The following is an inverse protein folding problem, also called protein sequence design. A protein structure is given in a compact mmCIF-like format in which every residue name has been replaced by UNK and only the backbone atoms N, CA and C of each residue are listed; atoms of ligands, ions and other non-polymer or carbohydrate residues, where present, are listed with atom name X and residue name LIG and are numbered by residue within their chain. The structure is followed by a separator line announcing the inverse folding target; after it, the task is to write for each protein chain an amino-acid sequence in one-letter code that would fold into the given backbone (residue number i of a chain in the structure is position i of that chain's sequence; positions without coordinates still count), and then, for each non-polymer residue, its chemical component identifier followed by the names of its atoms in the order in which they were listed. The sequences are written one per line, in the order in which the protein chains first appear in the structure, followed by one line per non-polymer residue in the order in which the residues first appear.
data_IF_131957272798
#
_entry.id   IF_131957272798
#
_cell.length_a   1.000
_cell.length_b   1.000
_cell.length_c   1.000
_cell.angle_alpha   90.00
_cell.angle_beta   90.00
_cell.angle_gamma   90.00
#
_symmetry.space_group_name_H-M   'P 1'
#
loop_
_entity.id
_entity.type
_entity.pdbx_description
1 polymer ?
#
# COMPACT_ATOMS: atom_id res chain seq x y z
N UNK A 1 -27.47 -63.48 0.62
CA UNK A 1 -28.17 -62.95 -0.57
C UNK A 1 -29.15 -61.90 -0.33
N UNK A 2 -28.61 -60.47 -0.33
CA UNK A 2 -29.51 -59.36 -0.69
C UNK A 2 -28.86 -58.24 -0.32
N UNK A 3 -28.02 -57.69 -1.38
CA UNK A 3 -27.32 -56.94 -2.13
C UNK A 3 -28.50 -55.06 -1.38
N UNK A 4 -27.85 -54.38 -0.20
CA UNK A 4 -28.64 -53.13 -0.64
C UNK A 4 -27.39 -51.85 -0.42
N UNK A 5 -27.26 -51.47 -1.85
CA UNK A 5 -26.47 -50.35 -2.04
C UNK A 5 -27.21 -49.00 -1.49
N UNK A 6 -26.47 -48.38 -0.49
CA UNK A 6 -26.70 -47.14 -0.14
C UNK A 6 -26.21 -46.19 -1.28
N UNK A 7 -27.22 -45.03 -1.48
CA UNK A 7 -26.63 -43.58 -2.56
C UNK A 7 -26.11 -42.87 -1.66
N UNK A 8 -25.30 -42.44 -2.41
CA UNK A 8 -24.12 -41.24 -2.60
C UNK A 8 -25.04 -39.93 -2.28
N UNK A 9 -25.12 -39.22 -1.06
CA UNK A 9 -25.94 -37.89 -1.03
C UNK A 9 -24.70 -36.86 -2.19
N UNK A 10 -25.03 -36.56 -2.83
CA UNK A 10 -24.21 -35.22 -3.61
C UNK A 10 -25.20 -34.11 -3.28
N UNK A 11 -24.56 -33.32 -2.69
CA UNK A 11 -25.23 -31.98 -2.64
C UNK A 11 -24.90 -31.18 -1.30
N UNK A 12 -24.44 -29.85 -1.73
CA UNK A 12 -24.27 -28.81 -0.83
C UNK A 12 -22.76 -28.86 -0.66
N UNK A 13 -21.69 -28.70 -1.23
CA UNK A 13 -20.46 -27.82 -1.08
C UNK A 13 -20.27 -26.16 -2.11
N UNK A 14 -21.57 -25.29 -2.09
CA UNK A 14 -21.11 -23.94 -2.75
C UNK A 14 -22.16 -23.37 -2.07
N UNK A 15 -22.52 -22.76 -1.75
CA UNK A 15 -22.93 -21.71 -0.96
C UNK A 15 -22.68 -20.77 0.35
N UNK A 16 -20.88 -20.48 0.19
CA UNK A 16 -20.77 -18.94 1.14
C UNK A 16 -20.02 -18.34 0.71
N UNK A 17 -19.69 -17.36 -0.54
CA UNK A 17 -19.25 -16.60 -1.04
C UNK A 17 -19.69 -15.39 -1.59
N UNK A 18 -21.19 -14.85 -1.62
CA UNK A 18 -21.59 -13.73 -1.83
C UNK A 18 -21.92 -12.49 -1.26
N UNK A 19 -21.25 -12.67 0.26
CA UNK A 19 -21.17 -11.74 1.38
C UNK A 19 -20.46 -10.37 1.74
N UNK A 20 -19.13 -10.78 1.21
CA UNK A 20 -18.00 -9.88 1.58
C UNK A 20 -17.65 -9.47 0.18
N UNK A 21 -18.54 -8.59 -0.99
CA UNK A 21 -17.81 -8.19 -2.02
C UNK A 21 -18.57 -6.93 -2.03
N UNK A 22 -19.63 -6.39 -0.67
CA UNK A 22 -19.97 -5.21 -1.02
C UNK A 22 -19.72 -3.90 0.12
N UNK A 23 -18.52 -4.51 0.87
CA UNK A 23 -17.83 -3.39 1.58
C UNK A 23 -17.10 -2.53 1.05
N UNK A 24 -16.49 -3.33 -0.15
CA UNK A 24 -15.22 -2.38 -0.64
C UNK A 24 -15.88 -1.28 -1.78
N UNK A 25 -16.82 -1.53 -2.10
CA UNK A 25 -17.73 -0.52 -3.12
C UNK A 25 -18.33 0.78 -2.54
N UNK A 26 -18.83 0.61 -1.41
CA UNK A 26 -19.21 1.99 -0.44
C UNK A 26 -18.34 3.47 -0.09
N UNK A 27 -16.99 2.57 -0.28
CA UNK A 27 -15.95 3.63 -0.10
C UNK A 27 -15.75 4.76 -1.22
N UNK A 28 -16.11 3.93 -2.22
CA UNK A 28 -15.46 4.76 -3.39
C UNK A 28 -16.11 6.43 -3.86
N UNK A 29 -17.36 6.44 -2.97
CA UNK A 29 -18.37 7.57 -3.16
C UNK A 29 -18.04 8.52 -2.05
N UNK A 30 -17.14 8.86 -0.97
CA UNK A 30 -16.93 9.55 0.16
C UNK A 30 -16.36 10.38 -0.80
N UNK A 31 -16.16 12.21 -0.45
CA UNK A 31 -15.51 13.16 -0.43
C UNK A 31 -14.17 12.80 -0.15
N UNK A 32 -13.48 13.28 -1.35
CA UNK A 32 -12.03 12.98 0.04
C UNK A 32 -11.10 14.59 -0.83
N UNK A 33 -10.50 14.91 0.43
CA UNK A 33 -9.46 16.26 0.02
C UNK A 33 -7.78 15.72 0.02
N UNK A 34 -7.55 15.97 -0.69
CA UNK A 34 -5.95 15.85 -0.85
C UNK A 34 -5.61 17.18 -1.65
N UNK A 35 -4.19 17.96 -1.11
CA UNK A 35 -3.01 18.87 -1.24
C UNK A 35 -4.12 20.05 -1.38
N UNK A 36 -4.89 20.39 -0.32
CA UNK A 36 -6.26 21.39 -0.37
C UNK A 36 -7.43 21.13 -1.52
N UNK A 37 -7.15 20.51 -2.04
CA UNK A 37 -8.43 20.21 -3.04
C UNK A 37 -9.27 19.23 -2.52
N UNK A 38 -10.83 19.77 -2.84
CA UNK A 38 -11.64 17.99 -2.50
C UNK A 38 -12.48 18.06 -3.52
N UNK A 39 -12.27 16.57 -3.64
CA UNK A 39 -12.91 15.71 -4.89
C UNK A 39 -14.04 14.57 -4.74
N UNK A 40 -15.21 14.53 -5.35
CA UNK A 40 -16.63 13.82 -4.88
C UNK A 40 -15.95 12.35 -4.75
N UNK A 41 -14.74 12.02 -4.92
CA UNK A 41 -14.47 10.58 -4.88
C UNK A 41 -12.73 10.65 -5.18
N UNK A 42 -12.16 9.27 -4.99
CA UNK A 42 -11.25 9.12 -4.64
C UNK A 42 -10.52 8.74 -6.33
N UNK A 43 -11.47 8.15 -7.17
CA UNK A 43 -11.37 8.04 -8.60
C UNK A 43 -11.55 9.38 -9.16
N UNK A 44 -12.08 10.46 -9.02
CA UNK A 44 -12.01 11.67 -9.35
C UNK A 44 -10.30 12.37 -9.13
N UNK A 45 -10.20 12.20 -8.19
CA UNK A 45 -8.81 12.64 -7.09
C UNK A 45 -7.79 12.07 -8.50
N UNK A 46 -7.95 10.55 -8.74
CA UNK A 46 -6.93 9.76 -9.09
C UNK A 46 -6.94 10.25 -10.47
N UNK A 47 -7.68 10.34 -11.35
CA UNK A 47 -7.93 10.72 -12.79
C UNK A 47 -7.41 12.01 -12.89
N UNK A 48 -8.08 13.16 -11.52
CA UNK A 48 -7.11 14.43 -11.91
C UNK A 48 -5.87 14.75 -11.77
N UNK A 49 -4.67 13.33 -10.76
CA UNK A 49 -3.53 13.86 -10.62
C UNK A 49 -2.53 12.75 -11.77
N UNK A 50 -3.07 11.88 -12.27
CA UNK A 50 -2.60 11.10 -13.13
C UNK A 50 -2.72 12.07 -15.03
N UNK A 51 -3.44 13.13 -14.91
CA UNK A 51 -3.75 13.71 -15.97
C UNK A 51 -2.41 14.85 -15.78
N UNK A 52 -2.28 15.18 -14.62
CA UNK A 52 -1.14 16.28 -13.91
C UNK A 52 0.27 16.07 -14.46
N UNK A 53 0.24 14.58 -13.65
CA UNK A 53 1.41 13.42 -14.00
C UNK A 53 1.69 13.15 -15.30
N UNK A 54 0.68 12.85 -16.34
CA UNK A 54 0.93 12.59 -17.50
C UNK A 54 1.62 14.33 -18.34
N UNK A 55 0.72 15.57 -17.70
CA UNK A 55 1.85 16.69 -18.22
C UNK A 55 3.20 16.80 -17.82
N UNK A 56 3.44 16.13 -16.63
CA UNK A 56 4.81 16.50 -16.08
C UNK A 56 5.78 15.41 -16.62
N UNK A 57 5.32 14.50 -17.30
CA UNK A 57 5.96 13.71 -18.28
C UNK A 57 6.22 14.23 -19.19
N UNK A 58 6.03 14.89 -20.05
CA UNK A 58 6.02 15.65 -21.16
C UNK A 58 7.35 16.62 -21.24
N UNK A 59 7.55 17.21 -19.46
CA UNK A 59 8.93 18.47 -19.23
C UNK A 59 9.96 17.10 -20.15
N UNK A 60 11.56 17.60 -20.41
CA UNK A 60 12.31 17.58 -20.41
C UNK A 60 13.07 17.32 -19.13
N UNK A 61 13.10 18.16 -18.48
CA UNK A 61 13.94 18.37 -17.38
C UNK A 61 13.54 17.75 -16.08
N UNK A 62 12.34 17.76 -16.06
CA UNK A 62 11.55 16.35 -15.03
C UNK A 62 11.97 15.09 -15.43
N UNK A 63 12.46 14.42 -16.54
CA UNK A 63 13.18 13.26 -17.10
C UNK A 63 14.75 13.05 -16.66
N UNK A 64 15.45 14.11 -16.86
CA UNK A 64 16.31 14.09 -16.29
C UNK A 64 16.83 14.28 -14.57
N UNK A 65 15.72 14.18 -13.71
CA UNK A 65 16.35 13.84 -12.35
C UNK A 65 16.44 12.23 -12.27
N UNK A 66 18.00 12.65 -11.36
CA UNK A 66 18.17 11.15 -10.89
C UNK A 66 17.43 9.78 -10.53
N UNK A 67 17.27 8.35 -11.09
CA UNK A 67 16.43 7.65 -10.69
C UNK A 67 15.38 7.87 -11.80
N UNK A 68 15.14 8.72 -12.74
CA UNK A 68 13.92 8.28 -13.75
C UNK A 68 13.99 7.07 -14.24
N UNK A 69 12.90 6.29 -14.08
CA UNK A 69 12.62 5.06 -14.81
C UNK A 69 12.93 5.13 -16.37
N UNK A 70 13.11 3.92 -16.85
CA UNK A 70 13.36 3.73 -18.43
C UNK A 70 11.97 2.94 -18.52
N UNK A 71 11.32 3.72 -19.24
CA UNK A 71 9.70 3.19 -19.73
C UNK A 71 9.07 3.96 -20.29
N UNK A 72 7.86 3.53 -20.93
CA UNK A 72 6.96 4.69 -21.99
C UNK A 72 6.05 5.10 -20.40
N UNK A 73 5.61 6.33 -20.85
CA UNK A 73 4.81 6.98 -20.05
C UNK A 73 3.30 6.20 -19.43
N UNK A 74 3.11 5.30 -20.78
CA UNK A 74 1.63 4.50 -20.13
C UNK A 74 1.94 3.81 -18.81
N UNK A 75 3.16 3.05 -19.06
CA UNK A 75 3.31 2.07 -17.97
C UNK A 75 3.67 2.78 -16.58
N UNK A 76 4.41 3.98 -16.49
CA UNK A 76 4.87 5.10 -15.68
C UNK A 76 3.19 5.16 -14.26
N UNK A 77 2.36 5.64 -15.52
CA UNK A 77 0.97 5.99 -14.97
C UNK A 77 0.15 5.51 -14.79
N UNK A 78 0.42 3.83 -15.31
CA UNK A 78 -0.33 2.74 -15.34
C UNK A 78 -0.22 2.01 -13.69
N UNK A 79 1.35 2.25 -13.66
CA UNK A 79 1.73 1.83 -11.84
C UNK A 79 1.98 2.98 -11.29
N UNK A 80 1.40 3.80 -11.25
CA UNK A 80 1.20 5.12 -10.26
C UNK A 80 -0.19 5.30 -9.83
N UNK A 81 -0.20 5.58 -8.50
CA UNK A 81 -1.36 6.44 -7.75
C UNK A 81 -1.21 7.92 -7.04
N UNK A 82 -1.15 9.08 -8.16
CA UNK A 82 -0.84 10.14 -7.75
C UNK A 82 -1.85 10.88 -6.85
N UNK A 83 -1.45 11.99 -6.03
CA UNK A 83 -0.27 11.82 -6.16
C UNK A 83 0.71 11.24 -4.63
N UNK A 84 -0.08 10.37 -3.91
CA UNK A 84 0.41 9.30 -3.08
C UNK A 84 1.92 8.70 -3.65
N UNK A 85 1.60 7.78 -4.46
CA UNK A 85 2.71 7.52 -5.15
C UNK A 85 2.68 7.64 -6.72
N UNK A 86 3.78 7.20 -7.43
CA UNK A 86 4.38 7.44 -8.42
C UNK A 86 5.44 6.48 -8.65
N UNK A 87 5.48 5.64 -10.00
CA UNK A 87 6.41 5.25 -10.56
C UNK A 87 7.90 5.74 -11.43
N UNK A 88 7.65 7.29 -10.86
CA UNK A 88 9.02 7.89 -11.82
C UNK A 88 9.19 8.80 -9.92
N UNK A 89 10.14 9.84 -10.37
CA UNK A 89 9.89 10.70 -8.81
C UNK A 89 9.02 11.40 -8.81
N UNK A 90 8.44 11.46 -7.65
CA UNK A 90 6.94 12.01 -7.71
C UNK A 90 6.87 13.60 -7.46
N UNK A 91 6.31 14.51 -7.98
CA UNK A 91 6.45 15.62 -8.07
C UNK A 91 5.66 16.65 -7.09
N UNK A 92 4.88 15.78 -6.04
CA UNK A 92 4.00 16.15 -5.14
C UNK A 92 4.76 15.94 -3.86
N UNK A 93 5.74 15.30 -3.48
CA UNK A 93 6.10 14.62 -2.08
C UNK A 93 6.82 16.01 -1.49
N UNK A 94 7.14 16.99 -1.35
CA UNK A 94 7.72 17.85 -0.78
C UNK A 94 5.99 18.73 -0.21
N UNK A 95 5.39 18.93 -1.20
CA UNK A 95 3.96 19.03 -0.49
C UNK A 95 3.21 18.39 0.48
N UNK A 96 3.00 17.19 0.12
CA UNK A 96 2.43 15.50 0.97
C UNK A 96 3.40 15.99 2.15
N UNK A 97 4.47 15.65 2.24
CA UNK A 97 5.79 15.63 3.45
C UNK A 97 5.32 17.15 4.59
N UNK A 98 4.89 18.27 3.42
CA UNK A 98 4.57 19.45 4.12
C UNK A 98 3.04 19.46 5.03
N UNK A 99 1.63 18.68 4.28
CA UNK A 99 0.74 18.29 4.97
C UNK A 99 1.17 17.40 5.95
N UNK A 100 1.26 16.38 5.50
CA UNK A 100 1.41 15.49 7.14
C UNK A 100 2.44 15.49 8.08
N UNK A 101 3.15 16.52 7.86
CA UNK A 101 3.97 17.64 9.03
C UNK A 101 3.19 18.37 10.04
N UNK A 102 2.63 19.20 9.55
CA UNK A 102 1.35 19.98 9.60
C UNK A 102 0.66 19.22 10.38
N UNK A 103 -0.39 18.08 10.12
CA UNK A 103 -0.85 17.25 10.77
C UNK A 103 -0.82 16.56 11.86
N UNK A 104 0.87 16.04 12.61
CA UNK A 104 0.93 15.92 13.50
C UNK A 104 1.19 16.61 14.63
N UNK A 105 0.48 16.10 15.51
CA UNK A 105 0.24 16.62 17.42
C UNK A 105 2.12 17.40 17.23
N UNK A 106 1.81 18.54 17.61
CA UNK A 106 3.24 18.84 18.52
C UNK A 106 4.22 18.38 19.45
N UNK A 107 5.80 18.73 19.33
CA UNK A 107 6.62 17.60 19.78
C UNK A 107 6.31 19.12 20.97
N UNK A 108 6.77 18.05 22.34
CA UNK A 108 7.22 18.98 23.64
C UNK A 108 8.43 19.76 23.16
N UNK A 109 8.53 20.77 23.76
CA UNK A 109 10.14 21.73 23.74
C UNK A 109 10.84 20.93 24.23
N UNK A 110 12.43 21.06 23.60
CA UNK A 110 13.14 19.68 23.40
C UNK A 110 13.11 18.44 23.56
N UNK A 111 11.64 18.02 22.71
CA UNK A 111 11.88 16.44 22.43
C UNK A 111 13.05 16.45 21.71
N UNK A 112 13.68 15.17 21.76
CA UNK A 112 14.75 14.60 20.63
C UNK A 112 14.54 13.40 20.80
N UNK A 113 14.15 12.59 19.24
CA UNK A 113 13.84 11.32 19.43
C UNK A 113 15.29 10.99 19.48
N UNK A 114 15.14 9.25 20.53
CA UNK A 114 15.73 8.31 21.10
C UNK A 114 15.48 7.04 21.73
N UNK A 115 15.88 6.04 20.51
CA UNK A 115 15.35 4.74 21.49
C UNK A 115 16.90 4.23 21.30
N UNK A 116 16.87 3.29 22.87
CA UNK A 116 18.15 2.38 22.92
C UNK A 116 17.58 1.14 22.00
N UNK A 117 19.34 0.41 21.44
CA UNK A 117 19.35 -0.26 20.31
C UNK A 117 18.26 -1.75 20.61
N UNK A 118 17.42 -2.42 19.96
CA UNK A 118 16.84 -3.17 19.87
C UNK A 118 16.82 -4.39 19.52
N UNK A 119 17.39 -5.80 20.07
CA UNK A 119 17.75 -7.10 19.71
C UNK A 119 16.55 -7.53 19.58
N UNK A 120 16.28 -8.22 18.52
CA UNK A 120 15.19 -9.60 18.98
C UNK A 120 15.59 -10.87 18.04
N UNK A 121 15.12 -12.15 18.58
CA UNK A 121 15.19 -13.15 17.86
C UNK A 121 14.32 -12.96 16.47
N UNK A 122 15.37 -13.01 15.42
CA UNK A 122 14.57 -12.71 13.88
C UNK A 122 14.47 -14.19 13.22
N UNK A 123 14.21 -15.65 14.29
CA UNK A 123 13.77 -16.86 14.21
C UNK A 123 12.23 -16.35 14.39
N UNK A 124 11.71 -15.57 15.32
CA UNK A 124 10.18 -15.73 14.89
C UNK A 124 8.96 -15.36 13.45
N UNK A 125 8.32 -16.35 13.40
CA UNK A 125 7.73 -16.10 12.32
C UNK A 125 8.30 -16.69 10.99
N UNK A 126 9.00 -17.48 10.88
CA UNK A 126 9.82 -18.76 10.19
C UNK A 126 9.00 -20.16 10.23
N UNK A 127 8.04 -20.07 10.66
CA UNK A 127 6.55 -21.17 10.62
C UNK A 127 5.76 -20.52 9.78
N UNK A 128 5.28 -19.04 10.05
CA UNK A 128 4.69 -18.20 8.99
C UNK A 128 4.08 -19.07 7.68
N UNK A 129 3.14 -19.33 6.93
CA UNK A 129 2.80 -19.75 5.83
C UNK A 129 3.27 -18.45 4.46
N UNK A 130 3.12 -17.53 5.07
CA UNK A 130 3.67 -16.17 4.35
C UNK A 130 5.20 -16.73 3.89
N UNK A 131 5.90 -16.66 4.93
CA UNK A 131 7.66 -17.02 5.04
C UNK A 131 7.96 -17.76 4.07
N UNK A 132 7.01 -19.26 4.38
CA UNK A 132 7.14 -20.82 3.86
C UNK A 132 6.96 -20.57 2.32
N UNK A 133 5.91 -19.58 1.69
CA UNK A 133 5.58 -19.31 0.65
C UNK A 133 6.55 -19.32 -0.41
N UNK A 134 7.43 -17.94 0.21
CA UNK A 134 8.57 -17.65 -0.36
C UNK A 134 10.11 -18.94 -0.71
N UNK A 135 10.41 -18.97 -1.52
CA UNK A 135 11.75 -19.51 -1.57
C UNK A 135 13.16 -18.83 -1.56
N UNK A 136 13.09 -17.82 -0.99
CA UNK A 136 13.85 -17.10 -1.01
C UNK A 136 15.21 -17.51 0.28
N UNK A 137 16.45 -17.86 0.36
CA UNK A 137 17.30 -17.84 0.83
C UNK A 137 17.52 -17.12 1.89
N UNK A 138 17.73 -15.82 1.78
CA UNK A 138 18.25 -14.74 2.84
C UNK A 138 17.09 -13.97 3.27
N UNK A 139 15.76 -14.57 2.83
CA UNK A 139 14.42 -14.02 3.88
C UNK A 139 14.80 -13.49 5.00
N UNK A 140 14.07 -12.42 5.90
CA UNK A 140 13.97 -12.50 6.91
C UNK A 140 12.24 -12.28 7.34
N UNK A 141 11.88 -13.04 8.47
CA UNK A 141 10.51 -13.28 8.62
C UNK A 141 10.05 -11.59 9.11
N UNK A 142 9.06 -11.37 7.93
CA UNK A 142 7.69 -10.37 7.93
C UNK A 142 7.64 -9.99 9.93
N UNK A 143 7.51 -10.66 10.44
CA UNK A 143 7.04 -10.39 12.10
C UNK A 143 8.22 -9.67 12.48
N UNK A 144 9.47 -10.45 12.11
CA UNK A 144 10.63 -9.73 12.98
C UNK A 144 10.83 -8.16 12.35
N UNK A 145 10.92 -8.06 11.13
CA UNK A 145 10.82 -7.08 10.56
C UNK A 145 9.80 -5.23 11.06
N UNK A 146 8.85 -5.96 11.36
CA UNK A 146 7.32 -5.37 12.26
C UNK A 146 7.86 -5.14 13.17
N UNK A 147 8.15 -5.50 14.17
CA UNK A 147 8.83 -5.25 15.31
C UNK A 147 9.72 -3.85 15.49
N UNK A 148 10.53 -4.29 14.40
CA UNK A 148 12.32 -2.85 14.18
C UNK A 148 11.19 -1.96 13.59
N UNK A 149 9.99 -1.82 12.64
CA UNK A 149 9.66 -0.92 11.95
C UNK A 149 8.29 -0.37 13.70
N UNK A 150 8.17 -1.05 14.82
CA UNK A 150 6.59 -0.48 15.10
C UNK A 150 8.21 -0.20 16.72
N UNK A 151 9.32 -0.25 16.48
CA UNK A 151 9.78 0.01 17.61
C UNK A 151 10.70 1.58 17.38
N UNK A 152 11.16 1.22 16.24
CA UNK A 152 12.08 2.69 15.61
C UNK A 152 11.02 3.89 15.11
N UNK A 153 9.86 3.83 15.17
CA UNK A 153 8.36 4.57 14.42
C UNK A 153 7.83 5.08 15.19
N UNK A 154 7.32 6.46 15.15
CA UNK A 154 6.12 6.69 15.86
C UNK A 154 5.11 7.09 15.16
N UNK A 155 4.21 6.50 15.87
CA UNK A 155 2.69 6.60 14.88
C UNK A 155 2.53 7.92 14.77
#
# INVERSE_FOLDING_TARGET
MSDQSDPIVEGELFSKSETESNSQHASSYAPVTCLGMTFPNDEARRAYFTEELRKKLKDPEFRKIEGFPLGSDEDILALSDPPYYTACPNPWIDELVKTWEAEKPPKPQGYTYHREPFAADVSEGKNDPIYNAHSYHTKVPHKAIMRYILYYTEP
#
